data_IF_709642921891
#
_entry.id   IF_709642921891
#
_cell.length_a   1.000
_cell.length_b   1.000
_cell.length_c   1.000
_cell.angle_alpha   90.00
_cell.angle_beta   90.00
_cell.angle_gamma   90.00
#
_symmetry.space_group_name_H-M   'P 1'
#
loop_
_entity.id
_entity.type
_entity.pdbx_description
1 polymer ?
#
# COMPACT_ATOMS: atom_id res chain seq x y z
N UNK A 1 21.79 15.39 18.97
CA UNK A 1 20.46 15.98 19.59
C UNK A 1 19.79 14.89 20.49
N UNK A 2 19.56 14.64 21.19
CA UNK A 2 18.26 13.85 21.75
C UNK A 2 17.01 14.13 21.52
N UNK A 3 16.76 13.11 19.99
CA UNK A 3 15.05 12.91 20.13
C UNK A 3 14.30 12.11 21.39
N UNK A 4 13.86 12.99 21.78
CA UNK A 4 12.51 13.23 23.02
C UNK A 4 11.52 12.26 22.54
N UNK A 5 11.18 10.82 23.14
CA UNK A 5 10.75 10.01 22.95
C UNK A 5 9.11 10.59 23.39
N UNK A 6 8.28 10.54 22.89
CA UNK A 6 6.95 11.12 23.57
C UNK A 6 6.43 9.88 23.61
N UNK A 7 6.09 9.13 24.42
CA UNK A 7 5.26 8.09 24.45
C UNK A 7 3.60 9.06 24.40
N UNK A 8 2.93 8.63 23.79
CA UNK A 8 1.38 9.43 23.72
C UNK A 8 0.94 7.87 23.79
N UNK A 9 -0.24 7.69 25.38
CA UNK A 9 -1.12 7.12 25.15
C UNK A 9 -2.07 7.66 24.19
N UNK A 10 -2.64 7.04 23.26
CA UNK A 10 -3.59 7.52 21.96
C UNK A 10 -4.69 6.12 22.53
N UNK A 11 -5.63 6.35 23.91
CA UNK A 11 -7.32 5.91 23.36
C UNK A 11 -7.86 6.13 22.68
N UNK A 12 -7.64 5.01 21.80
CA UNK A 12 -9.22 5.36 20.42
C UNK A 12 -10.33 5.00 21.09
N UNK A 13 -11.13 5.63 22.06
CA UNK A 13 -12.46 5.28 22.27
C UNK A 13 -13.24 6.04 21.12
N UNK A 14 -14.02 5.06 20.35
CA UNK A 14 -15.11 5.20 19.55
C UNK A 14 -16.19 5.86 19.79
N UNK A 15 -16.77 7.10 19.47
CA UNK A 15 -17.42 7.70 19.63
C UNK A 15 -18.95 7.02 18.41
N UNK A 16 -19.92 6.08 19.34
CA UNK A 16 -20.84 5.82 18.33
C UNK A 16 -21.99 6.62 18.56
N UNK A 17 -22.17 7.52 17.36
CA UNK A 17 -23.51 8.23 17.83
C UNK A 17 -24.28 7.23 17.55
N UNK A 18 -25.69 7.16 17.84
CA UNK A 18 -26.62 6.06 17.64
C UNK A 18 -27.62 5.96 16.83
N UNK A 19 -27.58 5.23 15.80
CA UNK A 19 -28.82 4.45 15.43
C UNK A 19 -28.83 3.14 15.61
N UNK A 20 -30.11 2.30 15.89
CA UNK A 20 -30.09 1.32 16.58
C UNK A 20 -30.35 0.25 15.75
N UNK A 21 -29.26 -0.76 15.62
CA UNK A 21 -29.71 -2.49 15.03
C UNK A 21 -28.42 -3.64 15.83
N UNK A 22 -28.77 -4.17 16.98
CA UNK A 22 -27.66 -4.47 17.25
C UNK A 22 -27.79 -6.07 17.02
N UNK A 23 -26.20 -5.82 16.16
CA UNK A 23 -25.45 -7.20 15.88
C UNK A 23 -24.48 -7.33 16.65
N UNK A 24 -23.77 -8.51 17.18
CA UNK A 24 -22.70 -8.52 18.34
C UNK A 24 -21.45 -8.04 17.92
N UNK A 25 -21.13 -7.39 18.48
CA UNK A 25 -19.98 -6.51 18.20
C UNK A 25 -18.68 -7.30 18.78
N UNK A 26 -18.08 -7.84 18.17
CA UNK A 26 -16.94 -9.11 19.00
C UNK A 26 -16.13 -7.95 19.32
N UNK A 27 -15.53 -7.84 20.97
CA UNK A 27 -14.84 -6.61 21.73
C UNK A 27 -13.37 -6.72 20.81
N UNK A 28 -13.87 -5.75 20.05
CA UNK A 28 -11.92 -4.85 19.57
C UNK A 28 -11.42 -4.63 21.04
N UNK A 29 -10.64 -5.59 21.05
CA UNK A 29 -10.03 -5.15 22.55
C UNK A 29 -8.86 -3.61 22.13
N UNK A 30 -8.79 -3.24 22.70
CA UNK A 30 -7.71 -1.89 22.33
C UNK A 30 -6.39 -2.26 22.07
N UNK A 31 -6.30 -2.11 20.89
CA UNK A 31 -4.86 -2.10 20.10
C UNK A 31 -3.78 -1.46 21.32
N UNK A 32 -2.96 -2.31 22.00
CA UNK A 32 -1.95 -1.58 22.29
C UNK A 32 -0.76 -1.33 21.24
N UNK A 33 -0.22 0.27 21.53
CA UNK A 33 1.07 -0.17 20.20
C UNK A 33 1.78 1.41 20.92
N UNK A 34 3.08 1.39 20.35
CA UNK A 34 3.70 2.84 20.85
C UNK A 34 3.91 3.17 19.11
N UNK A 35 4.33 4.32 18.58
CA UNK A 35 4.40 4.84 17.46
C UNK A 35 5.61 6.09 17.99
N UNK A 36 6.21 6.03 16.59
CA UNK A 36 7.22 7.02 16.64
C UNK A 36 7.40 7.67 15.02
N UNK A 37 6.71 8.90 15.13
CA UNK A 37 6.50 9.97 14.00
C UNK A 37 6.96 10.65 12.93
N UNK A 38 7.19 11.31 11.90
CA UNK A 38 7.96 11.88 11.24
C UNK A 38 9.56 11.90 11.26
N UNK A 39 9.82 10.42 11.41
CA UNK A 39 11.22 9.97 11.07
C UNK A 39 11.43 10.57 9.35
N UNK A 40 12.53 11.24 9.32
CA UNK A 40 13.01 11.50 8.01
C UNK A 40 13.76 10.69 7.49
N UNK A 41 13.84 9.60 6.56
CA UNK A 41 14.40 8.44 6.38
C UNK A 41 15.23 8.57 5.45
N UNK A 42 15.94 9.87 4.52
CA UNK A 42 16.67 10.94 3.47
C UNK A 42 17.27 11.32 4.64
N UNK A 43 17.32 11.94 5.24
CA UNK A 43 18.62 12.46 6.21
C UNK A 43 18.45 13.48 5.81
N UNK A 44 17.07 14.18 5.10
CA UNK A 44 17.24 15.72 4.91
C UNK A 44 15.88 16.90 5.19
N UNK A 45 16.12 17.78 5.07
CA UNK A 45 14.48 18.43 5.92
C UNK A 45 13.15 18.21 5.35
N UNK A 46 13.64 17.68 3.90
CA UNK A 46 11.83 17.40 3.17
C UNK A 46 10.92 16.76 3.99
N UNK A 47 9.65 17.20 4.45
CA UNK A 47 8.77 16.36 4.99
C UNK A 47 7.94 15.24 4.42
N UNK A 48 8.01 15.31 2.59
CA UNK A 48 7.63 14.05 2.01
C UNK A 48 8.37 13.09 2.15
N UNK A 49 9.82 13.24 2.81
CA UNK A 49 10.87 12.50 2.87
C UNK A 49 10.24 11.56 4.34
N UNK A 50 9.09 11.76 4.79
CA UNK A 50 9.52 11.31 6.27
C UNK A 50 8.32 9.89 6.23
N UNK A 51 8.30 8.87 7.31
CA UNK A 51 7.79 7.91 7.87
C UNK A 51 7.54 7.67 9.74
N UNK A 52 6.23 6.98 9.28
CA UNK A 52 5.52 6.62 10.99
C UNK A 52 5.78 5.25 10.81
N UNK A 53 6.35 4.73 12.55
CA UNK A 53 6.48 3.58 13.02
C UNK A 53 5.64 3.12 13.84
N UNK A 54 5.10 2.09 13.47
CA UNK A 54 4.34 1.69 14.58
C UNK A 54 4.58 0.16 15.34
N UNK A 55 4.63 0.13 16.12
CA UNK A 55 5.14 -0.96 16.95
C UNK A 55 3.73 -1.49 18.15
N UNK A 56 3.74 -3.04 17.58
CA UNK A 56 2.51 -3.60 18.95
C UNK A 56 3.53 -3.51 20.41
N UNK A 57 2.66 -3.45 21.13
CA UNK A 57 2.96 -3.61 22.90
C UNK A 57 3.65 -5.32 23.30
N UNK A 58 2.60 -6.03 22.92
CA UNK A 58 2.45 -7.31 22.97
C UNK A 58 3.17 -8.23 21.50
N UNK A 59 3.74 -7.70 21.90
CA UNK A 59 4.89 -8.38 20.40
C UNK A 59 5.33 -9.87 20.23
N UNK A 60 5.20 -10.95 19.30
CA UNK A 60 5.10 -12.01 19.23
C UNK A 60 6.58 -13.06 18.99
N UNK A 61 7.43 -11.40 18.60
CA UNK A 61 9.07 -11.79 18.57
C UNK A 61 9.65 -10.77 18.01
N UNK A 62 10.79 -10.98 18.89
CA UNK A 62 11.80 -10.25 18.93
C UNK A 62 12.51 -9.50 17.70
N UNK A 63 11.98 -10.47 16.14
CA UNK A 63 11.77 -9.63 15.18
C UNK A 63 10.60 -9.51 14.33
N UNK A 64 9.94 -8.76 13.80
CA UNK A 64 8.58 -8.63 13.34
C UNK A 64 9.11 -8.03 11.65
N UNK A 65 8.21 -9.28 11.36
CA UNK A 65 8.15 -8.58 9.73
C UNK A 65 7.16 -7.42 9.68
N UNK A 66 7.33 -6.68 8.57
CA UNK A 66 7.23 -5.10 8.15
C UNK A 66 6.05 -4.93 7.11
N UNK A 67 4.84 -4.28 7.47
CA UNK A 67 3.89 -4.34 6.56
C UNK A 67 3.79 -2.52 6.37
N UNK A 68 4.39 -2.43 4.99
CA UNK A 68 4.67 -0.54 4.93
C UNK A 68 3.63 -0.42 4.04
N UNK A 69 3.08 0.97 4.16
CA UNK A 69 1.83 1.18 3.66
C UNK A 69 2.58 2.50 2.73
N UNK A 70 1.99 2.84 1.25
CA UNK A 70 2.03 3.47 0.37
C UNK A 70 0.80 4.19 0.69
N UNK A 71 0.60 5.67 0.54
CA UNK A 71 -0.70 6.17 0.63
C UNK A 71 -1.21 6.47 -0.71
N UNK A 72 -2.27 6.75 -1.43
CA UNK A 72 -2.91 6.99 -2.45
C UNK A 72 -3.63 7.53 -2.51
N UNK A 73 -4.17 9.08 -2.22
CA UNK A 73 -5.53 9.89 -2.25
C UNK A 73 -6.29 9.72 -3.27
N UNK A 74 -5.54 10.30 -4.64
CA UNK A 74 -5.94 10.74 -5.86
C UNK A 74 -5.14 9.56 -6.95
N UNK A 75 -5.93 9.14 -7.66
CA UNK A 75 -4.87 8.43 -8.85
C UNK A 75 -3.74 9.19 -9.23
N UNK A 76 -3.49 10.49 -8.66
CA UNK A 76 -2.55 11.59 -8.80
C UNK A 76 -1.74 11.04 -7.92
N UNK A 77 -0.72 10.62 -8.06
CA UNK A 77 0.82 11.00 -7.37
C UNK A 77 1.07 12.83 -7.10
N UNK A 78 -0.31 13.49 -6.76
CA UNK A 78 -0.58 14.95 -6.79
C UNK A 78 -0.65 15.50 -5.66
N UNK A 79 -1.57 14.28 -4.72
CA UNK A 79 -1.76 14.84 -3.67
C UNK A 79 -2.32 14.05 -1.74
N UNK A 80 -1.88 13.68 -1.25
CA UNK A 80 -2.26 13.04 -0.15
C UNK A 80 -0.88 12.73 1.10
N UNK A 81 -0.84 12.24 1.98
CA UNK A 81 -0.12 11.95 2.55
C UNK A 81 -0.18 10.81 3.73
N UNK A 82 0.88 10.36 4.35
CA UNK A 82 1.02 9.08 5.20
C UNK A 82 -0.35 9.06 6.09
N UNK A 83 -0.78 10.27 6.47
CA UNK A 83 -2.70 10.47 7.35
C UNK A 83 -3.18 10.19 6.63
N UNK A 84 -3.10 9.86 4.96
CA UNK A 84 -4.59 9.61 4.16
C UNK A 84 -4.88 8.46 4.28
N UNK A 85 -5.87 7.66 3.99
CA UNK A 85 -6.73 6.52 3.65
C UNK A 85 -7.08 5.77 4.67
N UNK A 86 -7.19 5.79 6.01
CA UNK A 86 -8.21 5.47 7.57
C UNK A 86 -6.87 4.98 7.55
N UNK A 87 -6.94 4.86 8.84
CA UNK A 87 -5.91 3.79 9.65
C UNK A 87 -6.45 2.17 10.22
N UNK A 88 -7.42 2.58 10.61
CA UNK A 88 -8.30 1.47 11.43
C UNK A 88 -7.76 -0.50 10.88
N UNK A 89 -8.16 -0.38 8.96
CA UNK A 89 -7.72 -1.56 8.79
C UNK A 89 -6.00 -1.97 8.97
N UNK A 90 -5.32 -1.28 8.44
CA UNK A 90 -4.02 -0.60 8.76
C UNK A 90 -3.33 -1.44 9.92
N UNK A 91 -3.72 -0.66 11.02
CA UNK A 91 -3.49 -1.15 12.23
C UNK A 91 -3.87 -1.84 13.11
N UNK A 92 -5.03 -2.52 12.24
CA UNK A 92 -5.39 -3.89 12.84
C UNK A 92 -4.24 -5.18 12.52
N UNK A 93 -3.69 -5.00 11.87
CA UNK A 93 -2.50 -5.99 11.70
C UNK A 93 -1.66 -6.00 13.16
N UNK A 94 -1.51 -5.12 13.93
CA UNK A 94 -1.11 -4.61 14.91
C UNK A 94 -1.81 -5.72 16.16
N UNK A 95 -2.71 -5.81 16.21
CA UNK A 95 -3.80 -6.67 16.91
C UNK A 95 -2.97 -7.56 17.75
N UNK A 96 -2.62 -8.59 16.89
CA UNK A 96 -2.09 -10.09 17.42
C UNK A 96 -0.27 -10.10 17.71
N UNK A 97 0.61 -8.93 17.78
CA UNK A 97 1.38 -8.60 17.66
C UNK A 97 2.30 -9.35 16.84
N UNK A 98 1.93 -9.74 15.67
CA UNK A 98 2.77 -10.72 14.81
C UNK A 98 3.69 -9.88 13.65
N UNK A 99 2.98 -8.96 13.94
CA UNK A 99 3.75 -7.38 12.49
C UNK A 99 4.01 -6.01 13.13
N UNK A 100 5.30 -5.30 12.24
CA UNK A 100 5.37 -4.20 13.04
C UNK A 100 4.83 -3.44 11.49
N UNK A 101 4.28 -2.62 11.75
CA UNK A 101 3.40 -1.43 10.42
C UNK A 101 4.41 -0.46 10.68
N UNK A 102 4.69 0.66 9.17
CA UNK A 102 5.56 1.41 8.71
C UNK A 102 4.59 2.27 7.73
N UNK A 103 4.29 3.97 7.52
CA UNK A 103 3.61 4.26 6.95
C UNK A 103 4.50 5.54 6.15
N UNK A 104 4.63 5.56 5.03
CA UNK A 104 5.78 6.30 3.95
C UNK A 104 4.84 7.43 3.08
N UNK A 105 5.27 8.92 3.36
CA UNK A 105 5.25 9.62 2.22
C UNK A 105 6.16 9.57 0.89
N UNK A 106 5.89 10.23 0.27
CA UNK A 106 7.20 10.26 -0.90
C UNK A 106 6.97 11.74 -1.46
N UNK A 107 7.62 12.46 -2.51
CA UNK A 107 7.50 13.68 -3.03
C UNK A 107 6.23 13.36 -4.24
N UNK A 108 4.99 14.20 -3.89
CA UNK A 108 4.04 14.41 -5.42
C UNK A 108 4.33 14.87 -6.34
N UNK A 109 3.71 14.77 -7.16
CA UNK A 109 3.93 15.10 -8.52
C UNK A 109 3.84 16.59 -9.25
N UNK A 110 3.77 17.08 -7.90
CA UNK A 110 4.02 18.55 -8.42
C UNK A 110 5.33 18.98 -7.72
N UNK A 111 5.74 18.45 -7.16
CA UNK A 111 7.13 18.53 -5.96
C UNK A 111 8.22 17.83 -7.22
N UNK A 112 8.27 16.45 -7.65
CA UNK A 112 9.10 15.68 -8.45
C UNK A 112 8.43 15.26 -9.25
N UNK A 113 9.46 14.25 -10.36
CA UNK A 113 8.56 13.74 -11.45
C UNK A 113 9.13 12.44 -11.41
N UNK A 114 8.49 11.26 -11.98
CA UNK A 114 8.69 10.25 -12.42
C UNK A 114 10.21 10.22 -12.75
N UNK A 115 11.10 9.18 -12.13
CA UNK A 115 10.97 8.34 -11.04
C UNK A 115 10.87 8.08 -9.32
N UNK A 116 10.89 9.44 -9.06
CA UNK A 116 11.28 10.32 -7.80
C UNK A 116 9.92 9.55 -6.69
N UNK A 117 9.19 9.33 -7.18
CA UNK A 117 7.87 8.79 -5.92
C UNK A 117 8.62 7.16 -5.35
N UNK A 118 8.99 6.69 -6.93
CA UNK A 118 9.87 5.35 -6.47
C UNK A 118 11.06 5.21 -5.53
N UNK A 119 12.12 6.45 -6.06
CA UNK A 119 13.04 6.32 -5.82
C UNK A 119 13.29 6.45 -3.82
N UNK A 120 11.82 7.31 -4.05
CA UNK A 120 11.59 7.90 -2.14
C UNK A 120 11.37 6.79 -2.01
N UNK A 121 10.38 5.59 -2.00
CA UNK A 121 9.70 4.45 -1.62
C UNK A 121 10.66 3.52 -1.34
N UNK A 122 11.69 3.41 -2.62
CA UNK A 122 12.79 2.43 -2.24
C UNK A 122 13.48 2.67 -0.95
N UNK A 123 14.30 4.31 -1.21
CA UNK A 123 15.04 4.62 0.07
C UNK A 123 14.57 4.92 1.46
N UNK A 124 12.97 4.69 1.50
CA UNK A 124 12.31 4.58 2.88
C UNK A 124 12.20 2.61 2.70
N UNK A 125 12.36 1.83 2.11
CA UNK A 125 12.79 0.46 2.53
C UNK A 125 14.13 0.13 2.91
N UNK A 126 15.19 0.68 2.50
CA UNK A 126 16.65 0.98 2.73
C UNK A 126 16.79 1.47 3.99
N UNK A 127 15.85 2.55 4.44
CA UNK A 127 15.53 2.97 5.85
C UNK A 127 15.34 1.89 6.55
N UNK A 128 14.47 1.54 6.50
CA UNK A 128 13.68 0.51 7.04
C UNK A 128 14.82 -0.91 7.59
N UNK A 129 15.23 -1.44 6.17
CA UNK A 129 16.21 -2.08 6.48
C UNK A 129 17.73 -2.00 7.38
N UNK A 130 18.40 -1.06 7.19
CA UNK A 130 19.34 0.07 8.13
C UNK A 130 18.98 0.19 9.40
N UNK A 131 17.30 0.40 9.58
CA UNK A 131 17.13 0.45 11.11
C UNK A 131 16.75 -0.86 12.22
N UNK A 132 16.73 -2.27 11.33
CA UNK A 132 16.28 -3.29 11.25
C UNK A 132 16.53 -3.39 12.94
N UNK A 133 17.47 -3.44 13.48
CA UNK A 133 17.91 -3.62 14.53
C UNK A 133 17.00 -2.90 15.84
N UNK A 134 17.09 -1.78 15.33
CA UNK A 134 16.99 -0.69 16.20
C UNK A 134 14.92 -0.56 16.98
N UNK A 135 14.47 -0.95 15.48
CA UNK A 135 12.72 -1.14 16.04
C UNK A 135 12.48 -2.76 16.00
N UNK A 136 13.85 -3.73 16.02
CA UNK A 136 13.12 -4.88 15.85
C UNK A 136 12.35 -5.56 14.88
N UNK A 137 12.69 -5.16 13.60
CA UNK A 137 12.46 -5.73 12.13
C UNK A 137 13.14 -6.88 11.82
N UNK A 138 12.33 -7.72 11.16
CA UNK A 138 12.78 -8.58 9.88
C UNK A 138 13.12 -8.14 8.80
N UNK A 139 14.63 -7.39 8.54
CA UNK A 139 14.15 -6.98 6.93
C UNK A 139 14.01 -7.75 6.27
N UNK A 140 14.47 -9.03 5.97
CA UNK A 140 13.93 -10.09 5.16
C UNK A 140 12.74 -10.36 4.48
N UNK A 141 11.74 -9.72 5.61
CA UNK A 141 10.19 -10.02 5.93
C UNK A 141 9.20 -8.43 5.41
N UNK A 142 9.14 -8.01 4.09
CA UNK A 142 8.58 -6.92 4.34
C UNK A 142 7.43 -7.02 3.09
N UNK A 143 6.36 -7.05 3.55
CA UNK A 143 5.09 -6.47 2.58
C UNK A 143 5.03 -5.04 2.24
N UNK A 144 4.37 -4.96 1.15
CA UNK A 144 3.99 -3.58 1.01
C UNK A 144 2.63 -3.32 0.73
N UNK A 145 1.74 -2.23 0.79
CA UNK A 145 0.64 -2.22 0.75
C UNK A 145 0.18 -1.29 0.05
N UNK A 146 -0.46 -0.47 -0.91
CA UNK A 146 -1.19 0.53 -1.43
C UNK A 146 -2.57 0.71 -2.13
N UNK A 147 -2.77 1.13 -2.27
CA UNK A 147 -4.10 1.59 -3.26
C UNK A 147 -4.00 2.92 -4.17
N UNK A 148 -4.99 2.63 -5.66
CA UNK A 148 -4.69 3.86 -6.37
C UNK A 148 -2.79 4.58 -6.79
N UNK A 149 -2.66 5.33 -6.87
CA UNK A 149 -1.03 5.91 -6.91
C UNK A 149 -0.02 4.64 -5.90
N UNK A 150 -0.65 5.21 -4.60
CA UNK A 150 0.27 4.20 -3.62
C UNK A 150 0.02 2.63 -4.14
N UNK A 151 -0.83 1.92 -4.79
CA UNK A 151 -0.66 0.77 -5.14
C UNK A 151 0.10 0.26 -6.24
N UNK A 152 0.47 1.55 -7.54
CA UNK A 152 1.15 1.74 -8.06
C UNK A 152 2.34 1.17 -7.83
N UNK A 153 2.60 2.25 -6.96
CA UNK A 153 4.11 2.44 -6.11
C UNK A 153 4.79 1.03 -5.92
N UNK A 154 3.75 0.37 -5.39
CA UNK A 154 3.72 -1.31 -4.42
C UNK A 154 4.21 -1.91 -5.54
N UNK A 155 3.30 -1.57 -6.46
CA UNK A 155 3.45 -3.35 -8.03
C UNK A 155 5.12 -2.86 -8.15
N UNK A 156 5.45 -0.75 -8.59
CA UNK A 156 6.50 -0.98 -9.55
C UNK A 156 7.51 -1.36 -7.95
N UNK A 157 7.54 -0.76 -6.88
CA UNK A 157 8.78 -1.29 -6.09
C UNK A 157 8.63 -3.15 -6.06
N UNK A 158 7.81 -4.27 -5.42
CA UNK A 158 7.88 -5.02 -6.05
C UNK A 158 8.86 -5.54 -7.32
N UNK A 159 8.19 -5.41 -8.06
CA UNK A 159 8.42 -5.75 -9.81
C UNK A 159 10.11 -5.56 -10.12
N UNK A 160 10.44 -4.07 -9.79
CA UNK A 160 11.74 -3.48 -9.69
C UNK A 160 12.27 -4.05 -8.90
N UNK A 161 12.49 -4.69 -8.16
CA UNK A 161 13.33 -5.37 -6.95
C UNK A 161 14.72 -5.21 -6.96
N UNK A 162 15.06 -5.27 -8.23
CA UNK A 162 16.79 -5.74 -8.49
C UNK A 162 16.63 -4.65 -9.52
N UNK A 163 15.96 -4.26 -9.66
CA UNK A 163 16.86 -2.88 -11.34
C UNK A 163 17.14 -1.52 -10.60
N UNK A 164 18.72 -1.59 -10.81
CA UNK A 164 19.50 -0.86 -10.54
C UNK A 164 19.01 0.94 -10.66
N UNK A 165 18.75 0.69 -12.40
CA UNK A 165 18.30 1.99 -12.99
C UNK A 165 17.30 2.99 -12.03
N UNK A 166 16.47 2.14 -11.83
CA UNK A 166 15.34 3.04 -10.57
C UNK A 166 15.31 2.44 -8.75
N UNK A 167 16.69 2.60 -8.71
CA UNK A 167 17.28 2.31 -6.91
C UNK A 167 17.45 3.93 -6.23
N UNK A 168 17.40 4.53 -7.36
CA UNK A 168 18.23 6.16 -7.01
C UNK A 168 18.93 6.10 -6.15
N UNK A 169 19.80 7.00 -5.32
CA UNK A 169 20.50 7.25 -4.36
C UNK A 169 20.15 8.09 -3.19
N UNK A 170 18.88 8.31 -3.23
CA UNK A 170 18.51 9.02 -1.87
C UNK A 170 17.97 8.30 -0.42
N UNK A 171 18.94 8.77 0.66
CA UNK A 171 19.03 8.52 1.71
C UNK A 171 20.72 7.99 2.18
N UNK A 172 20.92 7.62 3.62
CA UNK A 172 21.80 7.08 4.07
C UNK A 172 22.31 6.10 4.52
N UNK A 173 21.48 5.19 3.99
CA UNK A 173 21.36 3.46 3.92
C UNK A 173 21.65 2.87 2.11
N UNK A 174 22.53 4.25 1.88
CA UNK A 174 22.64 3.10 0.32
C UNK A 174 23.33 1.72 0.01
N UNK A 175 23.67 0.98 1.06
CA UNK A 175 24.67 -0.28 1.77
C UNK A 175 23.39 -1.40 1.87
N UNK A 176 22.27 -1.19 1.94
CA UNK A 176 21.04 -1.75 2.49
C UNK A 176 20.40 -1.44 0.56
N UNK A 177 19.89 -2.87 0.05
CA UNK A 177 19.25 -3.11 -0.73
C UNK A 177 17.68 -2.84 -0.38
N UNK A 178 16.65 -2.24 -1.69
CA UNK A 178 14.78 -2.17 -1.47
C UNK A 178 14.17 -3.28 -1.84
N UNK A 179 14.98 -4.59 -1.41
CA UNK A 179 13.74 -6.05 -1.92
C UNK A 179 12.87 -6.33 -0.98
N UNK A 180 11.86 -6.11 -1.22
CA UNK A 180 10.19 -6.66 -1.09
C UNK A 180 10.18 -8.02 -1.23
N UNK A 181 9.51 -8.85 -0.18
CA UNK A 181 8.71 -9.62 -0.47
C UNK A 181 7.57 -10.26 -1.05
N UNK A 182 6.59 -9.43 -0.50
CA UNK A 182 4.95 -9.14 -1.15
C UNK A 182 4.45 -7.93 -1.45
N UNK A 183 3.41 -8.11 -2.44
CA UNK A 183 3.06 -6.55 -2.51
C UNK A 183 1.54 -7.08 -2.17
N UNK A 184 0.74 -6.16 -1.86
CA UNK A 184 -0.82 -5.90 -1.95
C UNK A 184 -1.31 -4.67 -2.90
N UNK A 185 -1.69 -4.79 -4.04
CA UNK A 185 -2.45 -3.66 -4.44
C UNK A 185 -3.55 -3.51 -5.24
N UNK A 186 -4.55 -2.00 -4.49
CA UNK A 186 -5.91 -1.90 -5.08
C UNK A 186 -5.87 -0.67 -5.66
N UNK A 187 -7.11 -0.97 -6.78
CA UNK A 187 -7.44 -0.25 -7.62
C UNK A 187 -6.10 0.59 -8.46
N UNK A 188 -5.36 0.10 -8.52
CA UNK A 188 -3.82 0.80 -9.06
C UNK A 188 -3.56 0.46 -10.88
N UNK A 189 -3.11 1.76 -11.01
CA UNK A 189 -2.55 2.12 -12.49
C UNK A 189 -1.78 1.13 -13.00
N UNK A 190 -1.99 0.56 -14.15
CA UNK A 190 -1.13 -0.36 -14.55
C UNK A 190 -0.90 -0.27 -15.43
N UNK A 191 -1.29 0.35 -16.43
CA UNK A 191 -0.31 0.85 -17.89
C UNK A 191 -1.25 2.26 -17.91
N UNK A 192 -0.11 3.01 -17.83
CA UNK A 192 -0.05 4.59 -17.98
C UNK A 192 -0.39 4.92 -19.07
N UNK A 193 -0.20 4.35 -20.27
CA UNK A 193 -0.14 4.69 -21.30
C UNK A 193 -1.34 4.70 -21.64
N UNK A 194 -1.94 3.79 -21.76
CA UNK A 194 -3.76 3.55 -22.04
C UNK A 194 -4.55 4.41 -20.87
N UNK A 195 -4.06 4.32 -19.53
CA UNK A 195 -4.90 5.19 -18.70
C UNK A 195 -4.82 6.82 -19.57
N UNK A 196 -3.28 7.14 -19.69
CA UNK A 196 -3.65 8.79 -20.09
C UNK A 196 -4.18 9.98 -19.20
N UNK A 197 -4.16 10.90 -19.54
CA UNK A 197 -4.65 12.48 -18.58
C UNK A 197 -3.57 13.12 -18.13
N UNK A 198 -4.03 14.16 -17.58
CA UNK A 198 -3.41 15.27 -16.71
C UNK A 198 -2.47 14.87 -15.48
N UNK A 199 -3.35 13.86 -15.17
CA UNK A 199 -2.81 13.01 -13.71
C UNK A 199 -1.41 12.05 -14.19
N UNK A 200 -1.51 11.78 -15.34
CA UNK A 200 -0.19 10.83 -15.96
C UNK A 200 0.77 11.62 -16.42
N UNK A 201 0.49 12.79 -17.08
CA UNK A 201 1.18 13.92 -17.53
C UNK A 201 1.96 14.67 -16.72
N UNK A 202 0.82 15.15 -15.68
CA UNK A 202 1.81 15.48 -14.24
C UNK A 202 3.05 14.59 -13.39
N UNK A 203 2.69 13.35 -13.58
CA UNK A 203 3.76 12.47 -13.33
C UNK A 203 4.65 12.65 -13.99
N UNK A 204 4.65 12.71 -15.14
CA UNK A 204 5.27 11.59 -16.00
C UNK A 204 6.31 13.03 -16.59
N UNK A 205 5.56 14.82 -16.19
CA UNK A 205 6.47 15.96 -16.69
C UNK A 205 6.22 15.93 -18.54
N UNK A 206 5.37 15.89 -19.13
CA UNK A 206 5.48 15.12 -20.03
C UNK A 206 4.41 15.12 -20.59
N UNK A 207 3.98 15.51 -22.29
CA UNK A 207 2.90 15.78 -22.98
C UNK A 207 2.86 14.95 -24.46
N UNK A 208 4.33 15.61 -24.55
CA UNK A 208 5.06 15.16 -26.04
C UNK A 208 5.56 13.68 -26.27
N UNK A 209 6.68 13.84 -27.26
CA UNK A 209 7.04 12.81 -27.84
C UNK A 209 7.79 11.87 -26.77
N UNK A 210 8.05 12.47 -25.51
CA UNK A 210 8.55 11.38 -24.60
C UNK A 210 7.73 10.60 -23.47
N UNK A 211 6.44 11.07 -23.70
CA UNK A 211 5.45 10.51 -23.14
C UNK A 211 4.97 8.73 -23.08
N UNK A 212 5.29 7.72 -23.87
CA UNK A 212 5.33 6.84 -24.16
C UNK A 212 6.21 6.42 -23.81
N UNK A 213 7.19 6.86 -23.95
CA UNK A 213 8.37 6.16 -23.01
C UNK A 213 8.13 6.10 -22.05
N UNK A 214 8.17 7.67 -21.01
CA UNK A 214 8.47 7.32 -19.57
C UNK A 214 7.09 6.62 -19.19
N UNK A 215 5.61 6.66 -19.82
CA UNK A 215 5.01 5.81 -19.82
C UNK A 215 5.05 4.69 -19.38
N UNK A 216 5.87 3.94 -20.27
CA UNK A 216 6.25 2.42 -20.35
C UNK A 216 7.37 2.09 -19.33
N UNK A 217 8.02 3.13 -19.28
CA UNK A 217 8.94 3.05 -17.82
C UNK A 217 7.78 2.56 -16.76
N UNK A 218 7.39 3.51 -16.16
CA UNK A 218 6.34 3.84 -15.02
C UNK A 218 5.07 3.00 -14.91
N UNK A 219 4.72 1.72 -15.98
CA UNK A 219 3.83 0.89 -16.11
C UNK A 219 3.86 -0.34 -15.79
N UNK A 220 3.59 -0.89 -14.29
CA UNK A 220 3.84 -1.89 -13.71
C UNK A 220 3.97 -2.89 -14.67
N UNK A 221 2.56 -2.64 -15.88
CA UNK A 221 2.99 -4.21 -16.78
C UNK A 221 3.90 -4.35 -17.76
N UNK A 222 4.71 -2.87 -17.79
CA UNK A 222 5.86 -3.46 -18.80
C UNK A 222 6.93 -4.16 -18.24
N UNK A 223 7.26 -4.57 -16.77
CA UNK A 223 8.03 -4.86 -15.50
C UNK A 223 7.61 -6.71 -15.40
N UNK A 224 6.11 -7.43 -16.23
CA UNK A 224 5.54 -8.58 -15.86
C UNK A 224 6.53 -9.47 -16.60
N UNK A 225 7.36 -9.25 -17.65
CA UNK A 225 8.10 -10.48 -18.42
C UNK A 225 9.62 -10.09 -17.39
N UNK A 226 10.34 -8.65 -17.37
CA UNK A 226 11.67 -9.03 -16.82
C UNK A 226 12.08 -8.36 -15.67
N UNK A 227 10.94 -8.38 -14.73
CA UNK A 227 10.78 -7.91 -12.98
C UNK A 227 10.67 -8.85 -12.51
N UNK A 228 10.88 -8.97 -10.76
CA UNK A 228 11.42 -9.98 -10.13
C UNK A 228 9.38 -10.70 -9.79
N UNK A 229 9.79 -11.61 -9.97
CA UNK A 229 8.66 -12.40 -9.39
C UNK A 229 8.81 -12.73 -7.84
N UNK A 230 7.21 -12.30 -7.48
CA UNK A 230 7.05 -12.00 -5.87
C UNK A 230 5.43 -12.50 -5.59
N UNK A 231 5.06 -12.66 -4.49
CA UNK A 231 3.79 -13.07 -4.09
C UNK A 231 2.99 -11.70 -4.28
N UNK A 232 1.78 -11.62 -5.10
CA UNK A 232 0.70 -10.43 -5.30
C UNK A 232 -0.84 -10.50 -4.87
N UNK A 233 -1.05 -9.67 -4.50
CA UNK A 233 -2.73 -9.93 -3.78
C UNK A 233 -3.13 -8.11 -4.73
N UNK A 234 -4.08 -8.45 -5.55
CA UNK A 234 -4.69 -7.84 -6.32
C UNK A 234 -5.99 -7.29 -5.57
N UNK A 235 -6.81 -6.37 -5.72
CA UNK A 235 -8.53 -5.91 -5.87
C UNK A 235 -8.86 -5.02 -6.34
N UNK A 236 -9.88 -5.34 -7.16
CA UNK A 236 -10.29 -3.93 -8.12
C UNK A 236 -11.99 -4.47 -8.10
N UNK A 237 -12.58 -2.76 -8.40
CA UNK A 237 -14.32 -2.80 -8.41
C UNK A 237 -14.44 -2.41 -9.83
N UNK A 238 -15.69 -3.03 -10.42
CA UNK A 238 -16.27 -2.72 -11.39
C UNK A 238 -16.71 -1.43 -11.72
N UNK A 239 -17.21 -0.25 -10.75
CA UNK A 239 -17.57 0.43 -10.46
C UNK A 239 -16.56 1.98 -10.43
N UNK A 240 -15.59 1.44 -10.06
CA UNK A 240 -14.19 2.35 -10.05
C UNK A 240 -13.97 3.31 -11.28
N UNK A 241 -14.09 4.40 -11.34
CA UNK A 241 -14.19 5.42 -12.79
C UNK A 241 -12.79 5.87 -13.46
N UNK A 242 -11.59 6.58 -12.07
CA UNK A 242 -10.49 7.04 -12.31
C UNK A 242 -9.58 5.73 -12.59
N UNK A 243 -9.57 4.60 -12.37
CA UNK A 243 -8.75 3.50 -13.12
C UNK A 243 -9.14 2.26 -13.24
N UNK A 244 -9.79 2.17 -14.48
CA UNK A 244 -10.84 1.17 -14.90
C UNK A 244 -10.27 -0.36 -14.77
N UNK A 245 -11.35 -1.20 -14.44
CA UNK A 245 -11.36 -2.37 -13.46
C UNK A 245 -9.91 -3.30 -14.92
N UNK A 246 -10.38 -3.03 -16.22
CA UNK A 246 -9.46 -3.50 -17.55
C UNK A 246 -8.29 -3.60 -17.21
N UNK A 247 -7.71 -2.34 -16.22
CA UNK A 247 -6.28 -2.26 -16.03
C UNK A 247 -5.81 -3.14 -15.36
N UNK A 248 -6.09 -4.12 -14.35
CA UNK A 248 -6.46 -4.69 -13.57
C UNK A 248 -5.79 -6.10 -13.79
N UNK A 249 -7.44 -6.20 -14.76
CA UNK A 249 -7.90 -7.29 -15.45
C UNK A 249 -6.69 -7.60 -16.53
N UNK A 250 -6.26 -7.04 -17.28
CA UNK A 250 -4.64 -7.14 -18.09
C UNK A 250 -3.36 -7.23 -17.62
N UNK A 251 -3.38 -6.67 -16.39
CA UNK A 251 -1.99 -7.12 -15.95
C UNK A 251 -2.41 -8.48 -14.93
N UNK A 252 -3.51 -8.89 -14.52
CA UNK A 252 -3.44 -10.06 -13.82
C UNK A 252 -3.15 -10.73 -15.02
N UNK A 253 -3.85 -11.42 -15.95
CA UNK A 253 -3.97 -11.92 -17.18
C UNK A 253 -2.40 -12.11 -17.60
N UNK A 254 -1.28 -11.06 -17.68
CA UNK A 254 0.24 -11.06 -18.01
C UNK A 254 0.76 -11.60 -16.55
N UNK A 255 0.49 -11.61 -15.89
CA UNK A 255 0.95 -12.19 -14.79
C UNK A 255 1.03 -13.60 -14.50
N UNK A 256 0.03 -14.13 -15.07
CA UNK A 256 -0.68 -15.57 -15.49
C UNK A 256 0.41 -15.90 -16.50
N UNK A 257 0.59 -15.57 -17.65
CA UNK A 257 0.92 -16.13 -18.87
C UNK A 257 2.85 -15.93 -18.46
N UNK A 258 3.41 -14.88 -17.59
CA UNK A 258 4.68 -14.59 -17.02
C UNK A 258 4.51 -15.99 -16.47
N UNK A 259 3.97 -16.67 -15.58
CA UNK A 259 3.48 -17.82 -14.74
C UNK A 259 3.87 -17.60 -13.39
N UNK A 260 4.05 -16.06 -13.13
CA UNK A 260 3.63 -15.81 -11.85
C UNK A 260 2.84 -17.02 -10.63
N UNK A 261 3.72 -17.65 -9.39
CA UNK A 261 3.15 -18.66 -8.77
C UNK A 261 2.28 -18.38 -7.71
N UNK A 262 2.02 -16.91 -7.37
CA UNK A 262 0.86 -16.84 -6.00
C UNK A 262 0.72 -15.49 -6.26
N UNK A 263 -0.28 -14.97 -7.04
CA UNK A 263 -1.42 -13.78 -7.53
C UNK A 263 -2.49 -14.40 -7.05
N UNK A 264 -2.83 -13.40 -6.32
CA UNK A 264 -4.42 -13.62 -6.19
C UNK A 264 -4.93 -12.46 -6.82
N UNK A 265 -6.38 -12.10 -7.10
CA UNK A 265 -7.05 -11.25 -7.58
C UNK A 265 -8.79 -11.26 -7.17
N UNK A 266 -8.96 -10.32 -6.20
CA UNK A 266 -10.57 -9.97 -6.09
C UNK A 266 -11.07 -8.89 -6.66
N UNK A 267 -11.84 -9.44 -7.83
CA UNK A 267 -12.97 -8.48 -8.21
C UNK A 267 -14.04 -8.27 -7.37
N UNK A 268 -14.82 -6.95 -7.54
CA UNK A 268 -15.66 -6.46 -6.46
C UNK A 268 -16.82 -5.59 -7.77
N UNK A 269 -17.79 -6.24 -7.48
CA UNK A 269 -18.95 -5.77 -8.40
C UNK A 269 -19.30 -5.09 -7.28
N UNK A 270 -20.27 -3.86 -7.88
CA UNK A 270 -20.37 -2.24 -7.22
C UNK A 270 -19.37 -1.82 -7.06
N UNK A 271 -17.96 -2.65 -6.80
CA UNK A 271 -16.58 -1.77 -6.35
C UNK A 271 -16.34 -0.53 -6.40
N UNK A 272 -15.66 0.39 -6.24
CA UNK A 272 -15.18 1.62 -6.18
C UNK A 272 -14.07 1.65 -4.96
N UNK A 273 -12.75 2.62 -4.37
CA UNK A 273 -12.43 2.74 -3.42
C UNK A 273 -13.35 3.17 -2.56
N UNK A 274 -14.23 4.21 -2.82
CA UNK A 274 -15.25 5.28 -2.48
C UNK A 274 -16.18 4.26 -1.86
N UNK A 275 -16.97 3.02 -2.55
CA UNK A 275 -17.74 1.97 -2.20
C UNK A 275 -17.37 1.13 -0.92
N UNK A 276 -16.01 0.38 -1.18
CA UNK A 276 -15.71 -0.11 -0.62
C UNK A 276 -15.87 0.56 0.54
N UNK A 277 -14.71 1.75 0.83
CA UNK A 277 -14.76 2.15 2.38
C UNK A 277 -16.12 2.80 3.11
N UNK A 278 -17.42 2.71 2.16
CA UNK A 278 -18.34 2.64 2.83
C UNK A 278 -18.96 1.13 3.11
N UNK A 279 -18.53 0.24 2.56
CA UNK A 279 -19.36 -0.87 3.23
C UNK A 279 -18.27 -1.90 4.22
N UNK A 280 -18.83 -1.97 5.39
CA UNK A 280 -18.01 -2.48 6.10
C UNK A 280 -17.96 -3.89 5.95
N UNK A 281 -18.68 -5.00 5.35
CA UNK A 281 -18.66 -6.22 5.55
C UNK A 281 -18.17 -6.39 4.26
N UNK A 282 -17.51 -5.65 3.36
CA UNK A 282 -16.78 -5.49 1.89
C UNK A 282 -15.47 -5.14 2.36
N UNK A 283 -15.08 -4.28 3.62
CA UNK A 283 -13.72 -3.89 3.43
C UNK A 283 -13.39 -5.42 4.83
N UNK A 284 -14.16 -5.69 5.55
CA UNK A 284 -13.65 -6.93 7.02
C UNK A 284 -13.03 -7.98 5.81
N UNK A 285 -14.15 -8.61 4.53
CA UNK A 285 -13.73 -9.36 3.49
C UNK A 285 -11.93 -9.89 3.38
N UNK A 286 -12.05 -7.86 2.06
CA UNK A 286 -10.87 -7.64 1.97
C UNK A 286 -9.74 -7.77 3.23
N UNK A 287 -9.91 -7.24 4.18
CA UNK A 287 -8.89 -7.04 4.94
C UNK A 287 -8.34 -8.53 5.74
N UNK A 288 -9.60 -9.69 5.84
CA UNK A 288 -9.17 -10.86 6.50
C UNK A 288 -8.17 -11.86 5.22
N UNK A 289 -8.92 -11.37 3.91
CA UNK A 289 -8.09 -12.17 2.65
C UNK A 289 -6.68 -11.49 2.52
N UNK A 290 -6.59 -10.30 3.14
CA UNK A 290 -4.91 -9.59 3.03
C UNK A 290 -3.67 -10.28 4.11
N UNK A 291 -4.96 -10.36 5.39
CA UNK A 291 -4.38 -10.22 6.25
C UNK A 291 -3.92 -12.64 5.77
N UNK A 292 -4.63 -12.74 5.55
CA UNK A 292 -4.13 -14.88 5.45
C UNK A 292 -3.18 -14.44 4.62
N UNK A 293 -3.29 -13.48 3.57
CA UNK A 293 -2.18 -13.27 2.65
C UNK A 293 -1.03 -13.17 3.33
N UNK A 294 -0.68 -12.26 4.17
CA UNK A 294 0.63 -12.15 5.09
C UNK A 294 0.71 -12.99 6.04
N UNK A 295 -0.15 -13.53 6.70
CA UNK A 295 0.05 -14.75 7.50
C UNK A 295 0.94 -16.11 6.54
N UNK A 296 0.56 -16.15 5.14
CA UNK A 296 1.21 -17.03 4.57
C UNK A 296 2.78 -16.88 3.83
N UNK A 297 2.48 -15.49 3.37
CA UNK A 297 3.97 -15.11 2.87
C UNK A 297 4.95 -14.52 4.06
N UNK A 298 4.58 -13.94 5.27
CA UNK A 298 5.59 -13.42 6.28
C UNK A 298 5.67 -14.05 7.20
N UNK A 299 4.92 -15.50 7.40
CA UNK A 299 4.74 -15.73 8.51
C UNK A 299 4.61 -17.30 8.53
N UNK A 300 4.83 -18.00 6.78
CA UNK A 300 4.97 -19.14 6.76
C UNK A 300 3.78 -19.83 6.89
N UNK A 301 2.93 -19.70 7.72
CA UNK A 301 1.42 -20.14 7.77
C UNK A 301 0.60 -20.75 6.92
N UNK A 302 0.13 -21.94 7.01
CA UNK A 302 -0.54 -22.99 5.88
C UNK A 302 -1.98 -21.99 6.28
N UNK A 303 -2.12 -21.30 5.58
CA UNK A 303 -4.23 -20.61 5.46
C UNK A 303 -4.32 -20.22 4.02
N UNK A 304 -5.50 -20.49 3.95
CA UNK A 304 -6.39 -20.88 2.81
C UNK A 304 -6.13 -19.33 2.27
N UNK A 305 -6.52 -18.60 1.78
CA UNK A 305 -6.57 -17.28 0.66
C UNK A 305 -7.87 -17.30 -0.07
N UNK A 306 -8.95 -16.60 0.53
CA UNK A 306 -10.12 -16.90 -0.24
C UNK A 306 -10.20 -15.57 -1.00
N UNK A 307 -10.28 -16.31 -2.66
CA UNK A 307 -10.94 -15.10 -3.75
C UNK A 307 -12.40 -15.46 -3.98
N UNK A 308 -13.43 -14.72 -3.70
CA UNK A 308 -14.75 -15.46 -4.00
C UNK A 308 -15.33 -13.72 -4.31
N UNK A 309 -16.29 -13.80 -5.53
CA UNK A 309 -17.11 -13.30 -5.34
C UNK A 309 -17.91 -12.09 -4.61
N UNK A 310 -17.52 -11.01 -4.21
CA UNK A 310 -17.23 -10.08 -3.62
C UNK A 310 -18.41 -8.53 -4.56
N UNK A 311 -19.67 -8.25 -3.80
CA UNK A 311 -20.24 -7.61 -4.41
C UNK A 311 -20.48 -6.33 -3.16
N UNK A 312 -20.39 -5.24 -3.23
CA UNK A 312 -20.59 -3.93 -2.43
C UNK A 312 -22.06 -3.11 -2.42
N UNK A 313 -22.65 -2.45 -1.62
CA UNK A 313 -23.61 -1.96 -1.92
C UNK A 313 -22.88 -0.11 -3.06
N UNK A 314 -23.89 -0.12 -3.82
CA UNK A 314 -23.60 0.57 -4.77
C UNK A 314 -24.39 1.91 -3.65
N UNK A 315 -23.80 3.23 -3.93
CA UNK A 315 -24.25 4.28 -2.85
C UNK A 315 -25.59 4.68 -3.23
N UNK A 316 -26.67 4.79 -2.81
CA UNK A 316 -28.15 5.32 -2.80
C UNK A 316 -27.77 6.59 -3.25
N UNK A 317 -27.91 6.75 -4.66
CA UNK A 317 -28.48 7.85 -5.73
C UNK A 317 -29.88 8.92 -4.81
N UNK A 318 -28.83 9.69 -4.00
CA UNK A 318 -30.02 10.69 -3.33
C UNK A 318 -30.39 11.65 -4.51
N UNK A 319 -31.75 11.04 -4.54
CA UNK A 319 -32.65 11.70 -5.80
C UNK A 319 -34.13 11.09 -6.24
N UNK A 320 -34.14 9.97 -5.47
CA UNK A 320 -35.43 9.06 -5.25
C UNK A 320 -36.07 9.35 -4.50
N UNK A 321 -36.91 10.58 -3.78
CA UNK A 321 -38.14 10.76 -3.15
C UNK A 321 -39.11 10.89 -3.61
N UNK A 322 -39.90 10.11 -3.71
CA UNK A 322 -40.93 9.64 -4.65
C UNK A 322 -42.33 10.79 -3.75
#
# INVERSE_FOLDING_TARGET
MRQLITTSFVLLTILTAACQEKAPVSSLTSIEYSVTTEINYAGNSNMAHTLDVYLPKNRKSDKLPVIVKIHGESVLWGNGDKMWGGDTPFLSYLSDGSYACVKINYRLSTEAKWPSQLNDCKAAIRWIKGNAERFGFDKDKIAVQGELAGGHLALMLGLTNNEKSLEGDLGNHLNQDSIINCVVSGFAPTDLEKLGGEEVEALLGTTTDNFIKKAGEASPINWVLNGTQLPIYLFQGNAEKKVPMAQTDLFYKLLKEAKFKEIYYQGITNGSKRNLQNDSKGREFIASAIENFYKKQLLSQEVKIEVSELSVKSPLIRGERR
#
